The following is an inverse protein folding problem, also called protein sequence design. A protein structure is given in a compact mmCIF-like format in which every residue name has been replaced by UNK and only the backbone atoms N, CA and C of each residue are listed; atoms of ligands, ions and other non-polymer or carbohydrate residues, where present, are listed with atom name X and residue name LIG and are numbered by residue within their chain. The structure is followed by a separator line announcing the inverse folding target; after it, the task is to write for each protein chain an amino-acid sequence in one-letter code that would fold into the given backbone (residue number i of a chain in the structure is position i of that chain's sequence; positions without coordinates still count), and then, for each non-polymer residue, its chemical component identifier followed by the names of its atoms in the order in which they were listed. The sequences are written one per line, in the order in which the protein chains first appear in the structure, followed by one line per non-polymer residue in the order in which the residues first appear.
data_IF_312229198287
#
_entry.id   IF_312229198287
#
_cell.length_a   1.000
_cell.length_b   1.000
_cell.length_c   1.000
_cell.angle_alpha   90.00
_cell.angle_beta   90.00
_cell.angle_gamma   90.00
#
_symmetry.space_group_name_H-M   'P 1'
#
loop_
_entity.id
_entity.type
_entity.pdbx_description
1 polymer ?
#
# COMPACT_ATOMS: atom_id res chain seq x y z
N UNK A 1 1.40 -0.85 36.64
CA UNK A 1 0.15 -0.93 36.56
C UNK A 1 -0.29 -2.25 35.51
N UNK A 2 -1.30 -3.07 36.27
CA UNK A 2 -1.93 -3.95 35.64
C UNK A 2 -2.51 -3.65 34.61
N UNK A 3 -2.72 -4.65 33.35
CA UNK A 3 -3.37 -4.31 32.25
C UNK A 3 -5.17 -4.61 32.35
N UNK A 4 -6.13 -4.07 31.92
CA UNK A 4 -6.86 -3.99 31.99
C UNK A 4 -7.99 -5.27 31.62
N UNK A 5 -9.28 -5.96 31.94
CA UNK A 5 -9.77 -7.05 31.51
C UNK A 5 -9.78 -7.15 30.64
N UNK A 6 -9.93 -6.35 29.10
CA UNK A 6 -9.68 -5.91 27.55
C UNK A 6 -8.78 -6.69 26.94
N UNK A 7 -7.30 -5.76 27.58
CA UNK A 7 -6.03 -6.29 27.38
C UNK A 7 -5.62 -7.54 27.84
N UNK A 8 -5.89 -8.20 29.00
CA UNK A 8 -5.84 -9.65 29.33
C UNK A 8 -6.59 -10.48 28.98
N UNK A 9 -7.56 -10.35 27.72
CA UNK A 9 -8.62 -11.02 27.17
C UNK A 9 -7.53 -11.27 26.10
N UNK A 10 -7.26 -9.57 25.14
CA UNK A 10 -6.05 -9.54 23.87
C UNK A 10 -5.29 -10.59 24.33
N UNK A 11 -4.21 -10.14 25.56
CA UNK A 11 -3.07 -11.04 25.83
C UNK A 11 -2.95 -12.40 25.12
N UNK A 12 -4.39 -13.16 25.62
CA UNK A 12 -4.52 -14.83 26.05
C UNK A 12 -4.31 -14.87 24.43
N UNK A 13 -5.55 -14.06 23.70
CA UNK A 13 -5.52 -14.56 22.23
C UNK A 13 -4.62 -14.69 21.45
N UNK A 14 -3.75 -13.32 21.63
CA UNK A 14 -2.39 -13.58 20.85
C UNK A 14 -1.65 -14.19 21.48
N UNK A 15 -1.48 -14.83 22.45
CA UNK A 15 -0.65 -15.63 23.01
C UNK A 15 -1.21 -17.77 22.58
N UNK A 16 -2.41 -17.95 22.44
CA UNK A 16 -2.51 -19.02 21.85
C UNK A 16 -2.34 -18.73 19.91
N UNK A 17 -2.73 -17.73 19.68
CA UNK A 17 -2.65 -17.49 18.18
C UNK A 17 -1.02 -17.93 17.41
N UNK A 18 -0.20 -16.99 18.45
CA UNK A 18 1.36 -17.79 17.98
C UNK A 18 2.09 -19.26 18.55
N UNK A 19 0.96 -19.77 19.82
CA UNK A 19 1.60 -21.14 20.30
C UNK A 19 0.76 -21.73 19.24
N UNK A 20 -0.49 -21.79 18.43
CA UNK A 20 -1.10 -22.58 17.28
C UNK A 20 -0.37 -22.51 15.71
N UNK A 21 0.45 -21.33 15.88
CA UNK A 21 1.12 -21.14 14.82
C UNK A 21 0.26 -20.38 13.66
N UNK A 22 0.74 -19.90 12.51
CA UNK A 22 0.42 -18.88 11.62
C UNK A 22 -0.85 -19.26 10.72
N UNK A 23 -2.08 -19.02 10.80
CA UNK A 23 -2.85 -19.75 9.51
C UNK A 23 -2.14 -19.35 8.11
N UNK A 24 -2.46 -20.54 7.58
CA UNK A 24 -1.87 -21.40 6.25
C UNK A 24 -3.43 -20.62 4.96
N UNK A 25 -3.27 -20.12 4.01
CA UNK A 25 -4.17 -19.77 2.53
C UNK A 25 -4.04 -21.09 1.93
N UNK A 26 -4.98 -21.37 1.83
CA UNK A 26 -5.47 -22.53 0.86
C UNK A 26 -5.84 -22.30 -0.90
N UNK A 27 -4.85 -22.06 -1.31
CA UNK A 27 -4.75 -21.13 -3.00
C UNK A 27 -5.36 -22.42 -3.67
N UNK A 28 -6.55 -21.71 -4.66
CA UNK A 28 -6.72 -23.02 -5.61
C UNK A 28 -5.85 -23.13 -7.04
N UNK A 29 -5.58 -21.84 -7.37
CA UNK A 29 -5.17 -21.14 -8.66
C UNK A 29 -4.47 -19.39 -8.44
N UNK A 30 -3.56 -18.94 -9.44
CA UNK A 30 -3.28 -17.89 -9.49
C UNK A 30 -4.58 -16.95 -10.44
N UNK A 31 -5.25 -16.22 -10.45
CA UNK A 31 -5.55 -14.82 -11.47
C UNK A 31 -4.87 -15.28 -12.47
N UNK A 32 -5.62 -15.01 -14.16
CA UNK A 32 -5.03 -14.55 -15.12
C UNK A 32 -5.97 -13.90 -15.83
N UNK A 33 -5.78 -13.29 -17.36
CA UNK A 33 -6.34 -12.55 -17.89
C UNK A 33 -7.25 -13.35 -18.62
N UNK A 34 -8.74 -13.10 -18.53
CA UNK A 34 -9.89 -13.71 -18.89
C UNK A 34 -10.18 -15.24 -18.05
N UNK A 35 -9.16 -14.92 -16.73
CA UNK A 35 -9.49 -16.01 -15.92
C UNK A 35 -9.51 -15.58 -14.12
N UNK A 36 -10.31 -14.23 -13.64
CA UNK A 36 -10.13 -13.37 -12.61
C UNK A 36 -9.56 -12.29 -12.65
N UNK A 37 -8.59 -12.24 -13.85
CA UNK A 37 -8.34 -10.65 -14.20
C UNK A 37 -8.73 -10.31 -15.93
N UNK A 38 -9.34 -9.04 -15.84
CA UNK A 38 -9.79 -8.40 -17.06
C UNK A 38 -8.85 -7.89 -17.41
N UNK A 39 -9.29 -7.63 -18.93
CA UNK A 39 -8.01 -6.97 -19.96
C UNK A 39 -9.42 -5.81 -20.40
N UNK A 40 -9.27 -4.79 -20.66
CA UNK A 40 -9.88 -3.78 -21.50
C UNK A 40 -9.38 -3.23 -22.72
N UNK A 41 -10.18 -3.20 -23.82
CA UNK A 41 -9.69 -2.46 -25.04
C UNK A 41 -9.66 -1.30 -24.91
N UNK A 42 -9.40 -0.61 -25.71
CA UNK A 42 -9.05 1.12 -25.70
C UNK A 42 -10.53 1.60 -25.90
N UNK A 43 -11.24 0.98 -26.85
CA UNK A 43 -12.57 1.37 -26.60
C UNK A 43 -13.34 1.67 -25.14
N UNK A 44 -13.12 0.59 -24.41
CA UNK A 44 -13.43 0.71 -22.88
C UNK A 44 -13.24 1.45 -22.01
N UNK A 45 -11.67 1.71 -22.31
CA UNK A 45 -10.40 2.09 -21.54
C UNK A 45 -11.12 3.87 -22.06
N UNK A 46 -11.73 4.26 -23.11
CA UNK A 46 -12.00 5.60 -23.76
C UNK A 46 -13.39 5.71 -23.07
N UNK A 47 -14.48 4.88 -23.33
CA UNK A 47 -15.73 5.05 -22.95
C UNK A 47 -15.67 5.12 -20.86
N UNK A 48 -14.46 4.37 -20.41
CA UNK A 48 -14.73 4.55 -18.86
C UNK A 48 -14.00 5.74 -18.52
N UNK A 49 -12.90 6.55 -19.84
CA UNK A 49 -12.29 8.06 -19.15
C UNK A 49 -13.78 8.90 -19.45
N UNK A 50 -14.64 8.64 -20.57
CA UNK A 50 -15.73 9.64 -20.35
C UNK A 50 -16.52 9.52 -19.36
N UNK A 51 -16.75 8.15 -18.75
CA UNK A 51 -17.97 8.42 -17.94
C UNK A 51 -17.08 8.86 -16.37
N UNK A 52 -16.14 8.93 -16.31
CA UNK A 52 -15.21 9.38 -15.54
C UNK A 52 -15.44 10.90 -15.46
N UNK A 53 -15.34 11.31 -17.02
CA UNK A 53 -15.78 13.51 -16.57
C UNK A 53 -16.98 13.64 -16.87
N UNK A 54 -18.26 12.84 -16.61
CA UNK A 54 -19.13 13.47 -16.28
C UNK A 54 -19.45 13.03 -14.62
N UNK A 55 -18.33 12.38 -14.13
CA UNK A 55 -18.67 11.70 -12.57
C UNK A 55 -19.07 12.34 -11.85
N UNK A 56 -20.01 12.54 -10.87
CA UNK A 56 -20.66 13.91 -9.88
C UNK A 56 -20.37 12.77 -8.46
N UNK A 57 -19.20 12.57 -8.25
CA UNK A 57 -18.77 11.81 -6.46
C UNK A 57 -17.85 12.50 -6.23
N UNK A 58 -17.63 11.93 -4.97
CA UNK A 58 -16.45 13.29 -4.25
C UNK A 58 -15.36 11.96 -3.60
N UNK A 59 -14.15 12.66 -4.67
CA UNK A 59 -13.11 11.06 -4.74
C UNK A 59 -12.04 11.70 -3.33
N UNK A 60 -11.28 10.29 -2.89
CA UNK A 60 -10.40 11.01 -1.71
C UNK A 60 -9.26 10.16 -1.79
N UNK A 61 -7.62 10.37 -2.15
CA UNK A 61 -6.76 10.10 -1.88
C UNK A 61 -6.79 9.38 -0.37
N UNK A 62 -6.19 7.61 -0.13
CA UNK A 62 -5.90 7.33 0.89
C UNK A 62 -4.32 6.92 0.92
N UNK A 63 -3.56 7.21 1.80
CA UNK A 63 -1.96 6.79 1.11
C UNK A 63 -1.55 7.42 2.44
N UNK A 64 -0.97 5.13 2.60
CA UNK A 64 -0.23 4.81 3.88
C UNK A 64 1.11 5.72 3.73
N UNK A 65 1.84 6.43 4.90
CA UNK A 65 2.69 7.12 4.67
C UNK A 65 3.74 7.08 5.98
N UNK A 66 3.25 6.31 6.76
CA UNK A 66 3.90 6.09 8.12
C UNK A 66 4.91 5.32 8.14
N UNK A 67 5.68 4.27 7.13
CA UNK A 67 6.74 3.71 7.04
C UNK A 67 8.01 5.10 7.17
N UNK A 68 8.39 4.51 7.71
CA UNK A 68 10.27 5.26 7.57
C UNK A 68 10.91 4.68 6.47
N UNK A 69 11.49 6.06 6.13
CA UNK A 69 12.74 5.98 4.59
C UNK A 69 13.49 5.36 5.23
N UNK A 70 14.23 5.02 6.61
CA UNK A 70 14.90 4.22 6.70
C UNK A 70 15.68 3.28 5.59
N UNK A 71 14.43 1.90 5.42
CA UNK A 71 14.96 1.13 4.45
C UNK A 71 15.56 1.36 3.28
N UNK A 72 15.18 2.34 2.80
CA UNK A 72 15.66 2.93 1.38
C UNK A 72 17.27 3.36 1.68
N UNK A 73 17.90 3.27 2.21
CA UNK A 73 19.19 3.29 2.88
C UNK A 73 20.66 2.40 3.63
N UNK A 74 19.03 1.23 3.50
CA UNK A 74 19.75 -0.10 3.86
C UNK A 74 20.84 -0.47 3.72
N UNK A 75 21.54 -0.64 2.31
CA UNK A 75 22.99 -1.10 2.21
C UNK A 75 23.55 0.10 2.53
N UNK A 76 23.57 1.10 2.67
CA UNK A 76 24.67 2.10 3.43
C UNK A 76 24.47 1.80 5.28
N UNK A 77 24.30 1.29 5.64
CA UNK A 77 23.59 0.92 7.27
C UNK A 77 24.51 -0.79 7.02
N UNK A 78 23.98 -1.36 6.21
CA UNK A 78 25.09 -2.61 6.49
C UNK A 78 26.37 -2.46 5.81
N UNK A 79 26.38 -1.25 4.78
CA UNK A 79 28.11 -0.91 4.78
C UNK A 79 28.75 -0.85 5.54
N UNK A 80 28.66 0.53 6.69
CA UNK A 80 28.93 0.87 7.93
C UNK A 80 28.84 -0.39 9.28
N UNK A 81 28.32 -1.86 8.78
CA UNK A 81 28.20 -2.74 9.97
C UNK A 81 29.20 -3.62 9.57
N UNK A 82 28.97 -4.09 8.13
CA UNK A 82 29.27 -4.95 8.00
C UNK A 82 29.57 -5.20 6.05
N UNK A 83 30.70 -4.59 5.49
CA UNK A 83 30.75 -4.49 3.93
C UNK A 83 30.92 -5.85 3.32
N UNK A 84 29.93 -5.86 2.05
CA UNK A 84 29.96 -7.31 1.53
C UNK A 84 30.19 -6.47 -0.02
N UNK A 85 30.45 -7.35 -0.92
CA UNK A 85 30.57 -7.42 -2.22
C UNK A 85 29.35 -6.31 -2.59
N UNK A 86 27.73 -6.47 -2.52
CA UNK A 86 26.54 -6.40 -2.63
C UNK A 86 26.50 -4.75 -2.86
N UNK A 87 26.46 -4.87 -0.84
CA UNK A 87 26.64 -3.56 -0.57
C UNK A 87 27.78 -2.43 -0.82
N UNK A 88 28.70 -2.96 -1.04
CA UNK A 88 29.78 -2.16 -1.53
C UNK A 88 29.84 -1.56 -2.96
N UNK A 89 29.37 -2.51 -3.91
CA UNK A 89 28.75 -2.18 -5.31
C UNK A 89 27.82 -1.00 -5.32
N UNK A 90 26.24 -0.90 -4.42
CA UNK A 90 25.82 -0.48 -4.44
C UNK A 90 26.05 1.18 -3.45
N UNK A 91 26.76 0.81 -2.49
CA UNK A 91 27.67 2.54 -1.87
C UNK A 91 28.40 3.08 -2.88
N UNK A 92 29.35 2.50 -3.62
CA UNK A 92 30.14 2.98 -4.62
C UNK A 92 29.26 3.15 -5.61
N UNK A 93 27.98 3.44 -6.45
CA UNK A 93 27.32 3.20 -6.97
C UNK A 93 26.55 5.14 -6.73
N UNK A 94 25.95 4.69 -5.42
CA UNK A 94 25.10 6.10 -4.77
C UNK A 94 26.14 7.36 -4.70
N UNK A 95 27.56 6.66 -4.03
CA UNK A 95 28.10 8.24 -4.07
C UNK A 95 28.99 8.47 -5.58
N UNK A 96 28.94 7.71 -6.57
CA UNK A 96 29.49 8.21 -8.20
C UNK A 96 27.97 9.13 -8.35
N UNK A 97 27.03 8.69 -8.03
CA UNK A 97 25.65 9.79 -8.67
C UNK A 97 25.28 10.04 -7.72
N UNK A 98 25.71 10.47 -6.88
CA UNK A 98 25.10 11.73 -5.80
C UNK A 98 24.45 12.79 -6.07
N UNK A 99 25.52 13.55 -7.14
CA UNK A 99 25.17 14.57 -7.82
C UNK A 99 23.32 14.70 -8.91
N UNK A 100 22.96 13.24 -8.41
CA UNK A 100 21.76 13.17 -9.37
C UNK A 100 20.89 13.06 -8.75
N UNK A 101 21.09 12.74 -7.27
CA UNK A 101 19.59 12.72 -6.50
C UNK A 101 18.94 14.09 -6.27
N UNK A 102 17.65 14.31 -6.28
CA UNK A 102 17.15 16.02 -5.82
C UNK A 102 17.12 16.29 -4.42
N UNK A 103 17.73 15.53 -3.81
CA UNK A 103 18.34 15.95 -2.44
C UNK A 103 20.30 16.56 -2.38
N UNK A 104 20.45 15.98 -3.12
CA UNK A 104 21.95 16.94 -3.37
C UNK A 104 21.46 18.19 -3.65
N UNK A 105 20.56 18.95 -4.02
CA UNK A 105 20.71 20.52 -4.44
C UNK A 105 20.68 21.20 -2.72
N UNK A 106 20.12 20.62 -1.83
CA UNK A 106 19.51 20.53 -0.51
C UNK A 106 21.29 20.52 0.43
N UNK A 107 21.81 19.84 -0.09
CA UNK A 107 23.66 20.73 0.27
C UNK A 107 23.69 21.72 0.54
N UNK A 108 24.40 22.43 1.64
CA UNK A 108 25.30 23.64 1.72
C UNK A 108 26.16 23.78 0.39
N UNK A 109 26.92 24.81 0.32
CA UNK A 109 27.73 25.05 -0.76
C UNK A 109 29.54 24.54 -0.44
N UNK A 110 29.47 24.51 1.23
CA UNK A 110 30.75 23.67 1.41
C UNK A 110 31.01 22.28 1.97
N UNK A 111 29.34 21.86 1.74
CA UNK A 111 29.56 19.86 1.39
C UNK A 111 29.35 20.03 0.53
N UNK A 112 28.61 20.83 -0.44
CA UNK A 112 29.21 20.47 -2.14
C UNK A 112 30.58 20.46 -2.60
N UNK A 113 31.35 21.18 -2.14
CA UNK A 113 32.95 21.85 -2.01
C UNK A 113 33.28 20.34 -1.76
N UNK A 114 33.28 19.80 -0.25
CA UNK A 114 33.47 18.62 0.10
C UNK A 114 33.35 17.37 -0.53
N UNK A 115 32.52 17.25 -1.43
CA UNK A 115 32.12 16.18 -2.41
C UNK A 115 32.34 16.28 -3.52
N UNK A 116 32.89 17.77 -3.97
CA UNK A 116 33.20 17.65 -5.29
C UNK A 116 34.75 16.82 -5.81
N UNK A 117 35.43 17.71 -4.10
CA UNK A 117 36.57 17.60 -3.98
C UNK A 117 37.54 16.67 -3.35
N UNK A 118 36.51 15.47 -3.14
CA UNK A 118 36.71 14.25 -2.87
C UNK A 118 37.25 14.39 -1.04
N UNK A 119 37.37 15.34 -0.59
CA UNK A 119 37.58 15.74 0.77
C UNK A 119 37.02 14.81 2.06
N UNK A 120 35.62 14.72 1.61
CA UNK A 120 34.86 13.81 2.37
C UNK A 120 35.21 12.26 1.91
N UNK A 121 35.43 11.49 2.86
CA UNK A 121 35.38 10.25 2.88
C UNK A 121 34.21 9.21 2.75
N UNK A 122 33.88 7.72 2.34
CA UNK A 122 32.45 7.64 2.46
C UNK A 122 31.65 7.73 3.46
N UNK A 123 32.31 6.96 4.89
CA UNK A 123 31.67 7.82 6.02
C UNK A 123 30.75 8.84 6.50
N UNK A 124 31.92 9.62 6.26
CA UNK A 124 31.39 11.18 6.38
C UNK A 124 30.07 11.97 5.88
N UNK A 125 29.84 10.91 4.13
CA UNK A 125 28.98 11.71 3.44
C UNK A 125 27.99 10.43 3.42
N UNK A 126 28.07 9.35 4.29
CA UNK A 126 26.77 8.88 4.81
C UNK A 126 26.35 9.13 6.17
N UNK A 127 27.11 9.69 6.63
CA UNK A 127 27.41 10.30 8.19
C UNK A 127 25.89 11.46 8.18
N UNK A 128 26.55 12.30 7.02
CA UNK A 128 25.93 13.45 6.91
C UNK A 128 24.48 13.23 6.06
N UNK A 129 23.94 12.29 5.19
CA UNK A 129 22.67 12.03 4.61
C UNK A 129 21.90 11.18 5.62
N UNK A 130 22.35 10.08 6.55
CA UNK A 130 21.87 9.33 7.41
C UNK A 130 21.67 10.20 8.67
N UNK A 131 22.60 11.07 9.23
CA UNK A 131 22.39 11.43 10.74
C UNK A 131 21.97 12.86 10.85
N UNK A 132 21.61 12.68 12.35
CA UNK A 132 20.69 14.27 12.97
C UNK A 132 21.57 15.41 12.64
N UNK A 133 23.17 15.77 12.10
CA UNK A 133 23.68 16.70 12.02
C UNK A 133 24.04 17.04 10.64
N UNK A 134 23.51 16.27 9.76
CA UNK A 134 23.24 16.72 8.34
C UNK A 134 21.29 16.18 7.83
N UNK A 135 21.19 15.46 6.64
CA UNK A 135 19.79 15.59 6.46
C UNK A 135 18.70 15.09 7.28
N UNK A 136 19.44 13.82 8.19
CA UNK A 136 18.54 12.91 9.26
C UNK A 136 17.84 11.84 8.28
N UNK A 137 18.14 11.59 6.95
CA UNK A 137 17.24 10.80 6.01
C UNK A 137 17.04 9.68 7.18
N UNK A 138 18.23 9.40 7.49
CA UNK A 138 17.90 7.81 8.53
C UNK A 138 16.47 7.80 9.42
N UNK A 139 15.74 9.14 9.64
CA UNK A 139 14.81 8.91 10.44
C UNK A 139 13.58 9.11 10.05
N UNK A 140 13.68 10.16 9.26
CA UNK A 140 12.32 10.81 7.89
C UNK A 140 11.54 9.61 7.39
N UNK A 141 10.56 10.07 7.51
CA UNK A 141 9.01 9.08 6.63
C UNK A 141 9.56 9.49 4.96
N UNK A 142 9.16 8.22 4.60
CA UNK A 142 9.85 8.32 3.06
C UNK A 142 8.89 9.65 2.02
N UNK A 143 7.59 9.65 2.74
CA UNK A 143 6.70 10.70 2.11
C UNK A 143 7.84 12.46 1.59
N UNK A 144 8.54 12.35 2.91
CA UNK A 144 9.39 13.70 3.01
C UNK A 144 10.89 13.72 2.50
N UNK A 145 11.37 12.33 2.18
CA UNK A 145 12.17 12.70 1.36
C UNK A 145 12.60 13.37 0.16
N UNK A 146 13.23 14.31 -0.26
CA UNK A 146 13.12 14.62 -1.86
C UNK A 146 13.59 13.52 -2.99
N UNK A 147 12.63 13.27 -3.32
CA UNK A 147 12.49 12.15 -5.14
C UNK A 147 13.20 12.99 -6.12
N UNK A 148 12.24 14.25 -6.73
CA UNK A 148 12.41 14.87 -7.88
C UNK A 148 12.84 16.34 -7.92
N UNK A 149 12.92 16.96 -8.90
CA UNK A 149 13.36 18.42 -9.37
C UNK A 149 12.94 18.72 -10.33
N UNK A 150 11.87 19.53 -10.17
CA UNK A 150 11.33 20.28 -11.18
C UNK A 150 11.73 22.02 -11.52
N UNK A 151 12.78 21.98 -11.97
CA UNK A 151 13.64 23.12 -12.47
C UNK A 151 14.00 23.74 -11.03
N UNK A 152 13.72 24.89 -10.04
CA UNK A 152 14.26 25.04 -8.81
C UNK A 152 13.75 24.29 -7.93
N UNK A 153 12.59 23.82 -8.30
CA UNK A 153 12.09 23.17 -7.31
C UNK A 153 12.39 21.99 -7.22
N UNK A 154 12.29 21.21 -5.50
CA UNK A 154 12.24 20.05 -5.13
C UNK A 154 11.41 19.24 -4.39
N UNK A 155 11.15 18.45 -4.59
CA UNK A 155 9.55 17.47 -4.35
C UNK A 155 9.79 16.37 -3.83
N UNK A 156 9.10 16.19 -2.89
CA UNK A 156 9.30 14.92 -1.83
C UNK A 156 7.92 13.96 -2.58
N UNK A 157 7.52 12.89 -2.46
CA UNK A 157 6.77 12.10 -2.75
C UNK A 157 5.45 12.82 -2.31
N UNK A 158 5.25 13.33 -0.72
CA UNK A 158 4.38 13.28 -0.79
C UNK A 158 3.58 14.68 -1.56
N UNK A 159 4.23 15.83 -1.85
CA UNK A 159 3.89 17.03 -2.52
C UNK A 159 3.57 16.51 -3.72
N UNK A 160 4.15 15.46 -4.12
CA UNK A 160 4.13 15.03 -5.62
C UNK A 160 2.73 14.14 -5.71
N UNK A 161 2.05 13.53 -5.04
CA UNK A 161 0.73 12.98 -4.78
C UNK A 161 -0.23 13.97 -4.89
N UNK A 162 0.00 15.07 -4.08
CA UNK A 162 -0.76 16.07 -3.78
C UNK A 162 -0.61 16.58 -5.28
N UNK A 163 0.45 16.99 -6.26
CA UNK A 163 0.26 17.26 -7.23
C UNK A 163 -0.69 16.54 -7.99
N UNK A 164 -0.03 15.71 -8.28
CA UNK A 164 -0.76 14.32 -9.28
C UNK A 164 -2.21 13.70 -9.15
N UNK A 165 -2.72 14.25 -7.63
CA UNK A 165 -3.93 13.75 -7.39
C UNK A 165 -4.89 14.70 -7.77
N UNK A 166 -4.39 16.12 -7.48
CA UNK A 166 -5.33 17.22 -7.70
C UNK A 166 -5.38 17.76 -9.51
N UNK A 167 -4.58 17.03 -10.38
CA UNK A 167 -4.67 17.15 -12.01
C UNK A 167 -5.89 16.20 -12.19
N UNK A 168 -6.15 15.38 -10.99
CA UNK A 168 -7.36 14.23 -11.87
C UNK A 168 -8.89 15.16 -11.91
N UNK A 169 -9.08 15.74 -11.00
CA UNK A 169 -10.29 16.46 -10.94
C UNK A 169 -10.61 17.99 -11.59
N UNK A 170 -11.46 18.53 -11.63
CA UNK A 170 -11.59 19.88 -12.33
C UNK A 170 -12.51 20.37 -10.81
N UNK A 171 -12.00 20.46 -9.66
CA UNK A 171 -11.77 20.56 -8.12
C UNK A 171 -10.98 20.28 -7.23
N UNK A 172 -11.33 20.31 -5.70
CA UNK A 172 -10.89 19.79 -4.87
C UNK A 172 -10.80 18.44 -4.56
N UNK A 173 -10.07 17.86 -4.29
CA UNK A 173 -9.72 16.21 -4.00
C UNK A 173 -8.82 16.39 -2.59
N UNK A 174 -9.53 15.23 -1.86
CA UNK A 174 -9.30 15.07 -0.67
C UNK A 174 -8.21 13.66 -0.25
N UNK A 175 -7.54 14.33 0.24
CA UNK A 175 -6.04 13.49 0.73
C UNK A 175 -6.23 13.15 2.19
N UNK A 176 -6.06 11.66 2.32
CA UNK A 176 -5.69 11.24 3.41
C UNK A 176 -4.50 10.58 3.47
N UNK A 177 -3.28 11.10 4.71
CA UNK A 177 -2.42 10.45 5.03
C UNK A 177 -2.95 9.69 6.29
N UNK A 178 -1.75 8.64 6.39
CA UNK A 178 -1.57 8.10 7.72
C UNK A 178 0.20 8.24 8.00
N UNK A 179 0.58 9.23 8.78
CA UNK A 179 1.70 9.83 8.85
C UNK A 179 2.12 8.82 10.38
N UNK A 180 3.59 9.25 11.08
CA UNK A 180 3.74 9.52 12.41
C UNK A 180 3.56 10.84 13.05
N UNK A 181 3.44 10.51 14.17
CA UNK A 181 2.79 12.10 14.25
C UNK A 181 3.62 13.34 14.77
N UNK A 182 5.14 12.75 14.74
CA UNK A 182 6.37 13.47 15.05
C UNK A 182 6.69 14.22 13.87
N UNK A 183 6.25 13.62 12.99
CA UNK A 183 6.71 14.29 11.35
C UNK A 183 5.56 15.35 11.10
N UNK A 184 4.62 15.79 12.08
CA UNK A 184 2.88 16.45 11.07
C UNK A 184 3.90 17.26 10.88
N UNK A 185 4.13 18.50 12.08
CA UNK A 185 4.58 19.57 11.33
C UNK A 185 5.49 19.73 9.70
N UNK A 186 6.42 19.08 10.04
CA UNK A 186 7.12 18.46 8.76
C UNK A 186 6.13 18.60 6.76
N UNK A 187 5.53 17.60 7.77
CA UNK A 187 4.20 17.44 6.51
C UNK A 187 3.37 18.88 5.94
N UNK A 188 3.18 19.71 6.89
CA UNK A 188 2.09 21.10 7.20
C UNK A 188 3.41 22.01 7.04
N UNK A 189 4.74 21.98 6.67
CA UNK A 189 5.44 22.95 5.94
C UNK A 189 5.38 22.31 4.72
N UNK A 190 5.39 21.54 4.09
CA UNK A 190 5.54 20.89 2.87
C UNK A 190 4.29 21.15 2.40
N UNK A 191 3.00 21.28 2.84
CA UNK A 191 1.78 21.38 2.84
C UNK A 191 1.85 23.38 2.10
N UNK A 192 2.32 24.34 3.29
CA UNK A 192 2.32 25.24 2.69
C UNK A 192 3.75 25.63 1.98
N UNK A 193 4.94 25.24 1.29
CA UNK A 193 5.44 25.48 0.52
C UNK A 193 5.43 25.15 -0.67
N UNK A 194 4.18 24.00 -1.10
CA UNK A 194 3.48 23.72 -2.36
C UNK A 194 2.59 24.60 -2.28
N UNK A 195 1.71 25.06 -1.75
CA UNK A 195 0.28 25.79 -1.55
C UNK A 195 1.57 27.28 -1.88
N UNK A 196 2.09 27.88 -1.62
CA UNK A 196 3.18 28.99 -1.80
C UNK A 196 3.55 29.08 -3.28
N UNK A 197 3.93 27.84 -4.08
CA UNK A 197 4.58 27.42 -5.15
C UNK A 197 3.62 27.43 -6.68
N UNK A 198 2.35 26.93 -6.23
CA UNK A 198 1.39 26.25 -7.21
C UNK A 198 0.28 27.59 -7.38
N UNK A 199 0.42 28.08 -5.99
CA UNK A 199 -1.05 28.82 -5.70
C UNK A 199 -2.81 27.67 -5.41
N UNK A 200 -2.29 27.01 -5.29
CA UNK A 200 -3.61 26.06 -5.31
C UNK A 200 -3.60 25.11 -3.42
N UNK A 201 -4.92 25.41 -3.28
CA UNK A 201 -5.15 24.74 -1.79
C UNK A 201 -5.43 23.27 -1.79
N UNK A 202 -4.91 22.78 -0.75
CA UNK A 202 -4.73 20.96 -1.07
C UNK A 202 -5.49 20.24 0.73
N UNK A 203 -6.63 19.79 0.79
CA UNK A 203 -7.45 19.22 1.55
C UNK A 203 -6.90 18.46 2.04
N UNK A 204 -5.68 18.38 3.13
CA UNK A 204 -5.23 17.09 3.65
C UNK A 204 -6.11 16.96 5.43
N UNK A 205 -5.78 15.69 5.42
CA UNK A 205 -5.87 14.87 7.03
C UNK A 205 -5.07 13.87 6.91
N UNK A 206 -4.89 13.73 8.24
CA UNK A 206 -4.22 12.68 9.36
C UNK A 206 -4.81 12.04 9.90
N UNK A 207 -4.03 10.90 9.91
CA UNK A 207 -4.16 9.88 11.22
C UNK A 207 -2.91 9.02 11.20
N UNK A 208 -2.78 8.48 12.70
CA UNK A 208 -2.30 8.10 13.03
C UNK A 208 -2.54 6.15 13.05
N UNK A 209 -1.17 5.32 13.12
CA UNK A 209 -2.02 3.95 13.98
C UNK A 209 -1.45 3.82 14.81
N UNK A 210 -3.19 4.02 15.62
CA UNK A 210 -2.99 3.71 17.18
C UNK A 210 -2.13 3.00 17.71
N UNK A 211 -1.60 3.52 18.10
CA UNK A 211 -0.57 2.45 19.95
C UNK A 211 -1.01 1.52 20.38
N UNK A 212 -2.19 1.79 20.59
CA UNK A 212 -3.42 0.50 21.48
C UNK A 212 -3.51 -0.53 20.82
N UNK A 213 -3.36 -0.59 19.51
CA UNK A 213 -3.59 -1.61 18.44
C UNK A 213 -2.36 -2.47 18.07
N UNK A 214 -1.31 -2.25 18.80
CA UNK A 214 0.10 -2.67 18.39
C UNK A 214 -0.24 -4.12 19.18
N UNK A 215 0.64 -4.88 18.66
CA UNK A 215 0.36 -6.78 18.96
C UNK A 215 1.39 -6.57 20.32
N UNK A 216 1.38 -7.79 21.59
CA UNK A 216 1.92 -8.09 22.09
C UNK A 216 3.27 -9.44 21.90
N UNK A 217 4.37 -9.26 22.54
CA UNK A 217 5.34 -9.94 22.27
C UNK A 217 5.44 -11.01 23.14
N UNK A 218 5.96 -12.07 22.78
CA UNK A 218 5.81 -13.34 23.94
C UNK A 218 7.29 -13.82 23.61
N UNK A 219 7.79 -14.46 23.59
CA UNK A 219 8.86 -16.08 24.06
C UNK A 219 8.73 -17.06 23.22
N UNK A 220 9.54 -17.86 23.27
CA UNK A 220 9.47 -18.78 22.27
C UNK A 220 8.57 -19.90 22.93
N UNK A 221 8.45 -20.29 24.56
CA UNK A 221 7.33 -20.45 25.44
C UNK A 221 6.31 -20.23 26.13
N UNK A 222 5.99 -18.96 25.33
CA UNK A 222 4.59 -18.09 25.01
C UNK A 222 4.31 -17.32 26.36
N UNK A 223 5.38 -16.45 27.08
CA UNK A 223 5.49 -16.21 27.87
C UNK A 223 5.49 -14.80 27.63
N UNK A 224 5.16 -13.74 28.24
CA UNK A 224 5.09 -12.45 27.91
C UNK A 224 6.19 -11.80 27.76
N UNK A 225 6.89 -10.69 27.18
CA UNK A 225 8.15 -10.11 26.74
C UNK A 225 7.54 -8.76 27.57
N UNK A 226 8.83 -8.67 28.52
CA UNK A 226 8.74 -7.07 29.26
C UNK A 226 9.58 -6.53 29.29
N UNK A 227 9.94 -5.05 28.82
CA UNK A 227 10.81 -4.63 28.96
C UNK A 227 11.60 -3.84 30.45
N UNK A 228 12.47 -3.13 30.30
CA UNK A 228 13.18 -2.79 31.27
C UNK A 228 13.01 -1.88 32.63
N UNK A 229 11.50 -1.58 31.72
CA UNK A 229 10.17 -0.69 33.00
C UNK A 229 9.21 -2.05 33.47
N UNK A 230 9.33 -3.17 32.76
CA UNK A 230 8.89 -4.26 33.23
C UNK A 230 7.34 -4.16 32.34
N UNK A 231 6.99 -2.98 31.73
CA UNK A 231 6.03 -2.85 30.67
C UNK A 231 5.98 -3.91 29.89
N UNK A 232 4.69 -4.83 29.35
CA UNK A 232 4.70 -5.37 28.32
C UNK A 232 5.12 -5.06 26.80
N UNK A 233 6.47 -5.49 26.08
CA UNK A 233 6.83 -4.80 24.95
C UNK A 233 5.72 -5.03 23.77
N UNK A 234 5.11 -3.75 23.32
CA UNK A 234 4.41 -3.98 22.36
C UNK A 234 5.36 -3.39 20.75
N UNK A 235 4.23 -4.13 19.99
CA UNK A 235 5.07 -3.31 18.54
C UNK A 235 3.86 -3.36 17.42
N UNK A 236 4.77 -2.44 16.70
CA UNK A 236 3.19 -2.39 15.76
C UNK A 236 2.65 -3.43 14.95
N UNK A 237 1.64 -3.52 14.47
CA UNK A 237 0.62 -4.70 14.19
C UNK A 237 0.26 -4.76 12.76
N UNK A 238 1.67 -4.11 11.92
CA UNK A 238 1.49 -3.81 10.50
C UNK A 238 -0.20 -2.77 10.07
N UNK A 239 -0.36 -3.17 8.27
CA UNK A 239 -0.88 -2.45 7.82
C UNK A 239 -2.27 -2.97 7.81
N UNK A 240 -2.64 -4.18 9.00
CA UNK A 240 -4.41 -4.60 9.58
C UNK A 240 -5.01 -3.31 9.68
N UNK A 241 -4.42 -2.47 10.68
CA UNK A 241 -4.97 -1.34 11.62
C UNK A 241 -5.59 -0.06 10.86
N UNK A 242 -5.05 -0.48 9.31
CA UNK A 242 -5.77 0.99 8.46
C UNK A 242 -7.32 0.62 8.17
N UNK A 243 -7.61 -0.60 8.63
CA UNK A 243 -8.75 -0.12 8.07
C UNK A 243 -10.27 0.90 8.82
N UNK A 244 -9.92 0.80 10.25
CA UNK A 244 -10.24 2.06 10.79
C UNK A 244 -10.34 2.96 10.74
N UNK A 245 -9.07 3.69 9.73
CA UNK A 245 -8.40 5.13 9.33
C UNK A 245 -9.86 5.08 8.09
N UNK A 246 -9.37 4.04 7.11
CA UNK A 246 -10.00 4.42 5.88
C UNK A 246 -11.66 3.74 6.23
N UNK A 247 -12.44 3.49 7.20
CA UNK A 247 -13.61 3.86 7.50
C UNK A 247 -14.07 4.92 7.76
N UNK A 248 -13.48 5.69 8.38
CA UNK A 248 -13.23 7.28 8.96
C UNK A 248 -13.80 8.56 7.10
N UNK A 249 -13.06 8.02 6.45
CA UNK A 249 -13.16 8.67 5.11
C UNK A 249 -14.35 9.07 4.72
N UNK A 250 -14.87 10.22 4.27
CA UNK A 250 -15.96 10.64 3.96
C UNK A 250 -15.99 11.18 2.13
N UNK A 251 -15.98 10.26 1.44
CA UNK A 251 -16.07 10.37 -0.13
C UNK A 251 -17.23 9.20 -0.28
N UNK A 252 -17.47 9.31 -1.48
CA UNK A 252 -18.19 8.42 -2.57
C UNK A 252 -16.79 6.95 -2.77
N UNK A 253 -15.82 8.28 -3.36
CA UNK A 253 -15.10 6.74 -3.43
C UNK A 253 -13.29 6.98 -3.05
N UNK A 254 -12.69 5.93 -2.92
CA UNK A 254 -11.47 5.98 -2.11
C UNK A 254 -10.56 5.30 -3.06
N UNK A 255 -9.37 6.55 -3.44
CA UNK A 255 -7.99 5.83 -4.16
C UNK A 255 -7.03 5.52 -3.37
N UNK A 256 -6.60 4.30 -3.65
CA UNK A 256 -5.09 4.31 -2.53
C UNK A 256 -4.18 3.53 -3.57
N UNK A 257 -3.37 4.48 -2.55
CA UNK A 257 -1.73 4.22 -3.53
C UNK A 257 -0.81 3.89 -2.17
N UNK A 258 0.16 3.14 -2.61
CA UNK A 258 1.47 3.20 -2.06
C UNK A 258 2.27 5.28 -2.06
N UNK A 259 2.34 5.88 -0.62
CA UNK A 259 3.64 7.10 -0.71
C UNK A 259 4.66 7.10 -1.86
N UNK A 260 5.67 5.88 -1.96
CA UNK A 260 6.41 5.56 -2.58
C UNK A 260 6.19 4.96 -4.62
N UNK A 261 5.49 4.32 -4.92
CA UNK A 261 4.45 4.46 -6.09
C UNK A 261 4.70 5.87 -6.38
N UNK A 262 5.86 6.21 -7.82
CA UNK A 262 5.32 7.90 -8.23
C UNK A 262 6.29 8.25 -9.16
N UNK A 263 5.82 8.57 -10.08
CA UNK A 263 6.66 8.66 -11.62
C UNK A 263 6.98 10.97 -11.41
N UNK A 264 8.02 10.50 -11.98
CA UNK A 264 8.17 12.29 -12.45
C UNK A 264 7.20 12.77 -12.99
N UNK A 265 6.73 14.31 -12.19
CA UNK A 265 5.67 14.69 -12.96
C UNK A 265 5.45 14.46 -14.57
N UNK A 266 6.60 14.76 -15.02
CA UNK A 266 6.44 15.04 -16.16
C UNK A 266 6.08 13.15 -17.39
N UNK A 267 5.74 12.66 -16.63
CA UNK A 267 5.63 10.94 -17.05
C UNK A 267 4.83 10.27 -16.06
N UNK A 268 3.93 11.13 -15.30
CA UNK A 268 2.50 10.53 -14.60
C UNK A 268 1.19 10.75 -15.27
N UNK A 269 1.30 11.20 -16.78
CA UNK A 269 -0.16 10.87 -17.56
C UNK A 269 -0.58 9.69 -17.78
N UNK A 270 -0.05 8.69 -17.78
CA UNK A 270 -0.56 7.15 -17.68
C UNK A 270 -1.09 6.65 -16.39
N UNK A 271 -0.62 6.92 -15.34
CA UNK A 271 -1.20 6.62 -13.96
C UNK A 271 -1.91 8.10 -13.58
N UNK A 272 -2.03 9.14 -14.44
CA UNK A 272 -3.79 9.74 -14.24
C UNK A 272 -4.98 9.16 -15.33
N UNK A 273 -4.61 8.72 -16.97
CA UNK A 273 -5.15 7.88 -17.35
C UNK A 273 -5.58 6.83 -16.84
N UNK A 274 -4.89 6.28 -15.91
CA UNK A 274 -5.35 5.02 -15.15
C UNK A 274 -6.45 5.28 -14.20
N UNK A 275 -5.60 6.27 -13.36
CA UNK A 275 -7.24 6.01 -12.27
C UNK A 275 -8.73 6.83 -12.75
N UNK A 276 -8.46 7.38 -14.35
CA UNK A 276 -9.98 7.75 -14.29
C UNK A 276 -10.54 6.13 -15.13
N UNK A 277 -10.11 5.83 -15.86
CA UNK A 277 -10.37 3.95 -16.04
C UNK A 277 -10.91 3.56 -14.71
N UNK A 278 -10.40 3.01 -14.15
CA UNK A 278 -10.53 2.87 -12.60
C UNK A 278 -11.32 2.97 -12.14
N UNK A 279 -11.51 4.39 -11.96
CA UNK A 279 -12.70 5.31 -11.29
C UNK A 279 -14.07 5.07 -11.88
N UNK A 280 -14.08 5.29 -13.47
CA UNK A 280 -14.89 4.76 -14.31
C UNK A 280 -15.66 3.21 -13.81
N UNK A 281 -14.62 2.41 -14.27
CA UNK A 281 -14.99 0.97 -14.21
C UNK A 281 -15.41 0.58 -12.52
N UNK A 282 -15.22 1.16 -11.65
CA UNK A 282 -16.16 0.76 -10.16
C UNK A 282 -17.18 1.59 -10.43
N UNK A 283 -17.54 2.60 -10.88
CA UNK A 283 -18.51 3.40 -11.27
C UNK A 283 -20.03 2.50 -11.88
N UNK A 284 -19.11 2.20 -13.42
CA UNK A 284 -20.27 1.10 -14.09
C UNK A 284 -20.35 -0.22 -13.71
N UNK A 285 -19.49 -0.60 -12.25
CA UNK A 285 -20.02 -2.26 -11.60
C UNK A 285 -20.90 -1.95 -10.53
N UNK A 286 -20.49 -0.60 -9.93
CA UNK A 286 -21.29 0.01 -8.69
C UNK A 286 -22.77 0.05 -9.48
N UNK A 287 -22.97 0.58 -10.42
CA UNK A 287 -24.57 0.96 -11.11
C UNK A 287 -25.34 -0.38 -11.54
N UNK A 288 -24.17 -1.28 -12.43
CA UNK A 288 -24.93 -2.93 -12.29
C UNK A 288 -25.27 -3.40 -11.15
N UNK A 289 -24.28 -3.24 -10.17
CA UNK A 289 -24.94 -4.16 -8.98
C UNK A 289 -26.38 -3.03 -7.80
N UNK A 290 -26.00 -2.01 -8.32
CA UNK A 290 -27.23 -1.93 -7.98
C UNK A 290 -28.79 -2.08 -8.58
N UNK A 291 -28.74 -2.01 -9.90
CA UNK A 291 -29.64 -2.57 -10.92
C UNK A 291 -29.99 -3.42 -10.27
N UNK A 292 -28.88 -4.84 -10.40
CA UNK A 292 -29.64 -6.55 -9.29
C UNK A 292 -29.98 -6.33 -8.14
N UNK A 293 -29.59 -5.24 -7.52
CA UNK A 293 -30.20 -5.14 -6.01
C UNK A 293 -31.80 -4.60 -5.78
N UNK A 294 -32.17 -4.04 -7.03
CA UNK A 294 -33.19 -3.40 -6.99
C UNK A 294 -34.22 -4.81 -7.79
N UNK A 295 -33.99 -5.33 -8.88
CA UNK A 295 -34.41 -6.13 -9.71
C UNK A 295 -33.41 -7.28 -9.74
N UNK A 296 -33.49 -8.80 -8.85
CA UNK A 296 -32.51 -9.43 -8.41
C UNK A 296 -32.77 -10.69 -9.57
N UNK A 297 -31.51 -10.92 -10.35
CA UNK A 297 -31.52 -11.82 -11.34
C UNK A 297 -30.34 -12.22 -11.50
N UNK A 298 -30.46 -14.15 -11.70
CA UNK A 298 -28.69 -14.76 -11.58
C UNK A 298 -28.22 -14.39 -13.67
N UNK A 299 -29.36 -14.42 -14.35
CA UNK A 299 -28.79 -14.66 -15.60
C UNK A 299 -28.57 -13.28 -15.82
N UNK A 300 -28.86 -12.15 -15.69
CA UNK A 300 -28.03 -10.90 -15.54
C UNK A 300 -26.48 -10.84 -15.08
N UNK A 301 -26.79 -11.09 -13.84
CA UNK A 301 -25.46 -11.44 -12.78
C UNK A 301 -24.47 -12.54 -13.64
N UNK A 302 -25.00 -13.88 -14.49
CA UNK A 302 -24.01 -14.45 -14.83
C UNK A 302 -23.23 -13.55 -16.36
N UNK A 303 -24.16 -12.89 -16.89
CA UNK A 303 -23.68 -12.25 -17.97
C UNK A 303 -22.43 -11.03 -17.65
N UNK A 304 -23.14 -10.23 -16.15
CA UNK A 304 -21.79 -9.38 -15.47
C UNK A 304 -20.72 -10.43 -15.41
N UNK A 305 -20.38 -11.47 -14.91
CA UNK A 305 -19.18 -12.43 -14.31
C UNK A 305 -19.11 -12.97 -15.26
N UNK A 306 -19.43 -13.41 -16.26
CA UNK A 306 -18.35 -13.29 -17.38
C UNK A 306 -17.84 -12.59 -18.04
N UNK A 307 -17.93 -11.39 -18.17
CA UNK A 307 -17.22 -10.34 -18.55
C UNK A 307 -16.13 -9.81 -17.59
N UNK A 308 -16.39 -9.63 -16.17
CA UNK A 308 -15.75 -9.06 -15.24
C UNK A 308 -15.13 -10.39 -14.33
N UNK A 309 -15.49 -11.82 -14.32
CA UNK A 309 -14.92 -12.60 -13.52
C UNK A 309 -14.89 -12.67 -12.12
N UNK A 310 -16.13 -11.64 -11.23
CA UNK A 310 -16.28 -11.54 -9.89
C UNK A 310 -15.93 -13.00 -8.98
N UNK A 311 -16.47 -13.98 -9.83
CA UNK A 311 -16.77 -15.11 -9.03
C UNK A 311 -16.79 -16.40 -9.84
N UNK A 312 -16.14 -17.47 -9.28
CA UNK A 312 -16.11 -18.54 -10.05
C UNK A 312 -17.60 -18.86 -10.65
N UNK A 313 -17.79 -19.62 -11.39
CA UNK A 313 -18.70 -20.00 -11.72
C UNK A 313 -19.75 -20.96 -10.79
N UNK A 314 -21.46 -20.76 -10.96
CA UNK A 314 -22.02 -21.62 -9.91
C UNK A 314 -22.08 -21.37 -8.17
N UNK A 315 -21.31 -20.92 -8.25
CA UNK A 315 -21.04 -20.33 -6.47
C UNK A 315 -22.41 -19.01 -5.87
N UNK A 316 -23.04 -18.78 -6.81
CA UNK A 316 -24.25 -18.41 -6.12
C UNK A 316 -25.51 -19.36 -6.75
N UNK A 317 -26.23 -19.69 -6.18
CA UNK A 317 -27.50 -20.87 -6.32
C UNK A 317 -28.69 -19.90 -5.95
N UNK A 318 -28.77 -19.21 -5.86
CA UNK A 318 -30.73 -18.17 -5.72
C UNK A 318 -29.81 -16.97 -5.12
N UNK A 319 -30.92 -15.86 -6.00
CA UNK A 319 -31.37 -14.31 -5.44
C UNK A 319 -30.82 -13.94 -4.30
N UNK A 320 -30.81 -14.26 -2.99
CA UNK A 320 -30.95 -14.27 -1.65
C UNK A 320 -28.94 -14.09 -1.82
N UNK A 321 -28.27 -15.54 -2.41
CA UNK A 321 -26.65 -15.47 -2.59
C UNK A 321 -26.45 -14.48 -2.99
N UNK A 322 -27.26 -13.53 -4.32
CA UNK A 322 -26.71 -12.80 -4.90
C UNK A 322 -26.72 -11.54 -4.47
N UNK A 323 -28.15 -11.06 -3.77
CA UNK A 323 -27.97 -9.96 -2.66
C UNK A 323 -26.95 -10.25 -1.41
N UNK A 324 -26.66 -11.19 -0.91
CA UNK A 324 -25.90 -11.33 0.10
C UNK A 324 -24.24 -11.03 -0.71
N UNK A 325 -24.24 -11.25 -1.92
CA UNK A 325 -22.75 -11.09 -2.89
C UNK A 325 -22.99 -9.88 -3.02
N UNK A 326 -23.63 -8.94 -3.61
CA UNK A 326 -23.52 -7.48 -3.73
C UNK A 326 -23.66 -6.27 -3.02
N UNK A 327 -24.10 -6.79 -1.64
CA UNK A 327 -24.21 -6.08 -0.57
C UNK A 327 -22.99 -6.35 0.32
N UNK A 328 -21.98 -5.68 -0.10
CA UNK A 328 -20.48 -5.95 0.29
C UNK A 328 -19.25 -4.59 -0.08
N UNK A 329 -18.76 -4.39 0.28
CA UNK A 329 -17.97 -3.47 -0.22
C UNK A 329 -17.02 -3.71 -1.07
N UNK A 330 -16.97 -3.30 -1.94
CA UNK A 330 -16.41 -3.14 -4.16
C UNK A 330 -15.02 -2.28 -4.31
N UNK A 331 -14.53 -3.16 -4.67
CA UNK A 331 -12.99 -2.62 -5.34
C UNK A 331 -12.42 -3.41 -6.47
N UNK A 332 -12.01 -2.41 -6.96
CA UNK A 332 -11.50 -2.18 -8.31
C UNK A 332 -9.88 -1.98 -8.31
N UNK A 333 -9.13 -3.09 -8.17
CA UNK A 333 -7.92 -3.04 -8.40
C UNK A 333 -7.20 -3.47 -9.73
N UNK A 334 -6.24 -2.24 -9.90
CA UNK A 334 -4.93 -2.48 -10.86
C UNK A 334 -4.12 -3.65 -11.00
N UNK A 335 -4.00 -4.23 -11.86
CA UNK A 335 -2.77 -5.09 -12.29
C UNK A 335 -1.68 -5.38 -12.94
N UNK A 336 -0.47 -5.25 -12.27
CA UNK A 336 0.49 -5.37 -13.56
C UNK A 336 0.93 -6.77 -13.57
N UNK A 337 1.90 -6.68 -14.67
CA UNK A 337 2.55 -7.96 -14.66
C UNK A 337 3.86 -7.76 -14.37
N UNK A 338 4.15 -9.27 -13.52
CA UNK A 338 4.58 -9.82 -12.65
C UNK A 338 6.07 -9.74 -13.40
N UNK A 339 7.05 -8.84 -13.18
CA UNK A 339 8.62 -8.81 -13.64
C UNK A 339 9.56 -9.54 -12.77
N UNK A 340 9.19 -10.45 -12.12
CA UNK A 340 9.87 -10.81 -11.08
C UNK A 340 9.99 -9.89 -9.57
N UNK A 341 8.97 -9.19 -9.14
CA UNK A 341 9.23 -8.15 -8.32
C UNK A 341 8.16 -9.20 -6.69
N UNK A 342 8.96 -8.67 -5.63
CA UNK A 342 8.55 -9.17 -4.82
C UNK A 342 7.13 -8.98 -4.08
N UNK A 343 6.25 -9.41 -3.81
CA UNK A 343 5.15 -9.16 -2.93
C UNK A 343 3.68 -10.49 -3.33
N UNK A 344 2.80 -9.66 -3.13
CA UNK A 344 1.00 -10.05 -3.28
C UNK A 344 1.06 -10.06 -4.60
N UNK A 345 0.07 -11.24 -5.51
CA UNK A 345 -0.58 -11.19 -6.55
C UNK A 345 -2.26 -11.79 -6.25
N UNK A 346 -2.85 -11.80 -7.49
CA UNK A 346 -3.79 -12.04 -7.17
C UNK A 346 -4.25 -13.35 -7.53
N UNK A 347 -5.26 -14.24 -6.43
CA UNK A 347 -5.26 -15.45 -6.57
C UNK A 347 -6.84 -15.76 -6.29
N UNK A 348 -7.28 -17.16 -6.46
CA UNK A 348 -8.57 -17.75 -6.14
C UNK A 348 -8.06 -18.59 -4.62
N UNK A 349 -8.74 -17.94 -3.73
CA UNK A 349 -8.53 -19.08 -2.51
C UNK A 349 -9.77 -19.52 -2.45
N UNK A 350 -9.38 -20.73 -1.72
CA UNK A 350 -10.73 -21.89 -0.95
C UNK A 350 -10.61 -21.51 0.45
N UNK A 351 -11.89 -20.98 1.14
CA UNK A 351 -12.32 -21.34 2.51
C UNK A 351 -13.82 -21.06 2.69
N UNK A 352 -14.11 -22.19 3.83
CA UNK A 352 -15.19 -22.80 4.18
C UNK A 352 -15.85 -23.11 3.33
N UNK A 353 -15.59 -23.85 1.73
CA UNK A 353 -16.48 -24.02 1.01
C UNK A 353 -16.57 -23.33 0.18
N UNK A 354 -16.12 -22.03 0.25
CA UNK A 354 -16.62 -20.82 -1.14
C UNK A 354 -14.88 -20.33 -1.55
N UNK A 355 -15.05 -19.85 -2.87
CA UNK A 355 -13.62 -19.77 -3.28
C UNK A 355 -13.85 -18.29 -3.81
N UNK A 356 -13.35 -17.47 -3.48
CA UNK A 356 -13.14 -16.55 -3.61
C UNK A 356 -11.53 -15.95 -4.29
N UNK A 357 -11.64 -14.38 -4.81
CA UNK A 357 -10.53 -13.85 -5.38
C UNK A 357 -10.11 -13.03 -4.17
N UNK A 358 -8.70 -12.61 -4.14
CA UNK A 358 -8.28 -11.88 -2.64
C UNK A 358 -6.29 -11.73 -3.59
N UNK A 359 -5.88 -10.82 -2.58
CA UNK A 359 -4.32 -10.45 -3.01
C UNK A 359 -3.84 -11.20 -2.05
N UNK A 360 -3.08 -12.05 -2.44
CA UNK A 360 -2.25 -13.19 -1.42
C UNK A 360 -0.59 -12.91 -1.58
N UNK A 361 -0.35 -12.52 -0.32
CA UNK A 361 1.31 -12.67 0.00
C UNK A 361 1.90 -13.96 0.50
N UNK A 362 3.10 -13.76 -0.41
CA UNK A 362 4.02 -15.36 0.08
C UNK A 362 3.93 -15.63 1.46
N UNK A 363 4.15 -14.54 2.70
CA UNK A 363 4.40 -15.18 3.41
C UNK A 363 2.49 -15.62 4.03
N UNK A 364 1.63 -15.84 3.50
CA UNK A 364 0.54 -16.29 3.71
C UNK A 364 0.11 -17.96 3.75
N UNK A 365 1.41 -17.94 2.90
CA UNK A 365 1.29 -19.62 1.73
C UNK A 365 2.23 -20.47 2.81
N UNK A 366 1.83 -22.28 2.72
CA UNK A 366 2.40 -23.43 2.83
C UNK A 366 3.56 -23.12 1.79
N UNK A 367 4.81 -23.56 2.59
CA UNK A 367 5.76 -24.17 1.32
C UNK A 367 6.15 -25.73 1.13
N UNK A 368 4.68 -25.88 -0.18
CA UNK A 368 5.03 -27.38 -0.22
C UNK A 368 5.38 -26.73 -1.56
N UNK A 369 5.24 -27.94 -2.29
CA UNK A 369 5.78 -28.11 -3.90
C UNK A 369 4.61 -27.54 -4.68
N UNK A 370 2.96 -27.95 -4.18
CA UNK A 370 2.02 -27.50 -4.79
C UNK A 370 1.82 -26.21 -5.00
N UNK A 371 2.26 -25.42 -3.83
CA UNK A 371 1.48 -23.99 -3.91
C UNK A 371 3.06 -23.40 -4.17
N UNK A 372 4.52 -23.79 -4.30
CA UNK A 372 5.47 -22.97 -5.27
C UNK A 372 5.08 -23.56 -6.60
N UNK A 373 4.38 -24.33 -7.13
CA UNK A 373 4.07 -24.92 -8.78
C UNK A 373 3.02 -23.40 -9.06
N UNK A 374 2.10 -22.82 -8.19
CA UNK A 374 0.89 -21.83 -8.17
C UNK A 374 1.54 -20.63 -8.16
N UNK A 375 2.54 -20.34 -7.27
CA UNK A 375 3.31 -19.16 -7.50
C UNK A 375 4.14 -18.68 -8.57
N UNK A 376 4.84 -19.79 -9.10
CA UNK A 376 5.65 -20.15 -10.40
C UNK A 376 4.80 -19.77 -11.42
N UNK A 377 3.16 -19.98 -11.33
CA UNK A 377 2.52 -19.55 -12.43
C UNK A 377 1.64 -18.09 -12.80
N UNK A 378 1.87 -17.52 -11.10
CA UNK A 378 1.65 -16.03 -11.26
C UNK A 378 2.17 -15.18 -12.48
N UNK A 379 1.08 -14.53 -13.07
CA UNK A 379 1.14 -13.77 -14.33
C UNK A 379 1.19 -12.06 -13.68
N UNK A 380 0.57 -11.57 -12.53
CA UNK A 380 0.94 -10.42 -12.20
C UNK A 380 1.07 -10.44 -10.86
N UNK A 381 0.86 -8.78 -10.63
CA UNK A 381 1.54 -8.41 -9.19
C UNK A 381 0.08 -7.30 -8.71
N UNK A 382 0.09 -7.02 -7.51
CA UNK A 382 -0.51 -5.91 -6.96
C UNK A 382 0.44 -4.84 -6.90
N UNK A 383 0.52 -3.63 -7.50
CA UNK A 383 0.87 -2.53 -7.47
C UNK A 383 0.54 -1.61 -6.46
N UNK A 384 -0.69 -1.91 -5.59
CA UNK A 384 -1.57 -0.71 -4.63
C UNK A 384 -2.09 0.04 -5.65
N UNK A 385 -3.08 0.11 -6.42
CA UNK A 385 -3.24 1.04 -7.56
C UNK A 385 -4.87 0.51 -7.32
N UNK A 386 -5.80 0.87 -6.58
CA UNK A 386 -6.84 0.38 -6.74
C UNK A 386 -8.10 1.98 -5.79
N UNK A 387 -9.60 1.70 -6.71
CA UNK A 387 -10.30 2.24 -5.90
C UNK A 387 -11.63 1.32 -5.36
N UNK A 388 -12.20 2.33 -4.15
CA UNK A 388 -12.82 1.63 -3.06
C UNK A 388 -14.29 2.33 -3.22
N UNK A 389 -15.19 1.44 -3.19
CA UNK A 389 -16.74 2.21 -2.58
C UNK A 389 -17.02 1.08 -1.43
N UNK A 390 -17.17 1.66 -0.33
CA UNK A 390 -17.87 1.09 0.92
C UNK A 390 -19.00 1.42 1.20
N UNK A 391 -19.54 1.97 0.65
CA UNK A 391 -21.19 2.05 0.86
C UNK A 391 -22.39 1.70 -0.09
N UNK A 392 -23.27 1.29 0.71
CA UNK A 392 -24.60 0.69 0.40
C UNK A 392 -25.39 1.39 -0.79
N UNK A 393 -25.79 0.93 -1.48
CA UNK A 393 -26.80 1.52 -2.63
C UNK A 393 -27.77 2.84 -2.08
N UNK A 394 -28.03 2.98 -1.10
CA UNK A 394 -28.52 4.20 -0.55
C UNK A 394 -27.60 5.42 0.10
N UNK A 395 -26.15 4.92 -0.35
CA UNK A 395 -24.89 6.14 0.42
C UNK A 395 -24.52 5.87 1.80
N UNK A 396 -24.85 4.54 2.43
CA UNK A 396 -24.66 4.17 4.06
C UNK A 396 -23.36 3.45 3.92
N UNK A 397 -22.43 4.19 5.04
CA UNK A 397 -20.94 3.02 5.01
C UNK A 397 -21.24 1.72 5.25
N UNK A 398 -20.94 1.14 5.15
CA UNK A 398 -20.49 -0.61 5.75
C UNK A 398 -19.92 -0.52 6.50
N UNK A 399 -20.07 -1.48 7.79
CA UNK A 399 -19.04 -1.60 8.60
C UNK A 399 -18.22 -2.60 8.49
N UNK A 400 -16.83 -1.92 7.83
CA UNK A 400 -15.51 -2.69 7.53
C UNK A 400 -15.02 -3.96 8.10
N UNK A 401 -15.34 -3.72 9.65
CA UNK A 401 -15.16 -5.17 10.65
C UNK A 401 -15.75 -6.30 10.27
N UNK A 402 -16.77 -6.31 9.51
CA UNK A 402 -18.00 -7.16 8.90
C UNK A 402 -17.02 -7.99 8.00
N UNK A 403 -16.11 -7.50 6.71
CA UNK A 403 -15.73 -8.15 5.93
C UNK A 403 -14.14 -8.35 5.71
N UNK A 404 -13.33 -8.63 7.14
CA UNK A 404 -12.31 -8.91 7.25
C UNK A 404 -12.24 -10.03 7.27
N UNK A 405 -11.07 -10.56 7.31
CA UNK A 405 -10.66 -11.66 7.97
C UNK A 405 -9.71 -11.95 8.61
N UNK A 406 -9.74 -12.56 9.97
CA UNK A 406 -9.75 -11.94 11.39
C UNK A 406 -8.50 -12.99 12.00
N UNK A 407 -7.98 -14.40 10.82
CA UNK A 407 -7.52 -15.44 10.82
C UNK A 407 -6.45 -15.20 9.69
N UNK A 408 -6.32 -14.47 8.89
CA UNK A 408 -5.52 -14.17 8.24
C UNK A 408 -3.95 -13.00 8.73
N UNK A 409 -3.98 -13.10 9.87
CA UNK A 409 -2.63 -12.62 10.54
C UNK A 409 -1.36 -13.66 10.26
N UNK A 410 -0.31 -13.10 10.61
CA UNK A 410 1.14 -13.00 10.72
C UNK A 410 2.07 -13.67 11.74
N UNK A 411 2.49 -14.20 12.03
CA UNK A 411 3.56 -14.41 13.12
C UNK A 411 4.97 -14.13 12.52
N UNK A 412 5.23 -12.73 13.41
CA UNK A 412 6.67 -12.35 12.87
C UNK A 412 7.34 -12.43 14.02
N UNK A 413 8.81 -12.96 14.24
CA UNK A 413 9.89 -13.53 14.93
C UNK A 413 10.88 -12.24 14.52
N UNK A 414 11.38 -11.53 15.79
CA UNK A 414 12.30 -11.10 15.75
C UNK A 414 13.51 -11.04 16.64
N UNK A 415 14.63 -10.62 17.12
CA UNK A 415 15.37 -10.69 17.89
C UNK A 415 15.38 -9.27 18.91
N UNK A 416 15.22 -9.74 19.92
CA UNK A 416 15.29 -8.54 21.32
C UNK A 416 16.50 -9.14 22.35
N UNK A 417 17.39 -8.21 22.21
CA UNK A 417 18.71 -8.47 23.41
C UNK A 417 19.13 -9.82 23.19
N UNK A 418 19.49 -10.55 22.24
CA UNK A 418 19.87 -11.68 22.15
C UNK A 418 18.83 -12.71 21.90
N UNK A 419 17.70 -12.27 22.73
CA UNK A 419 16.52 -13.33 22.57
C UNK A 419 15.38 -13.49 21.65
N UNK A 420 15.02 -14.61 21.01
CA UNK A 420 13.82 -14.30 20.06
C UNK A 420 12.20 -13.93 20.73
N UNK A 421 11.57 -13.01 20.17
CA UNK A 421 10.78 -12.47 20.58
C UNK A 421 9.15 -12.89 19.37
N UNK A 422 8.28 -13.65 19.38
CA UNK A 422 7.27 -13.21 18.53
C UNK A 422 5.85 -12.42 18.89
N UNK A 423 5.63 -11.79 17.61
CA UNK A 423 4.28 -10.80 18.31
C UNK A 423 3.21 -11.34 16.92
N UNK A 424 1.83 -10.95 16.86
CA UNK A 424 1.36 -10.86 16.00
C UNK A 424 1.22 -9.60 14.81
N UNK A 425 1.26 -9.99 13.64
CA UNK A 425 0.95 -8.59 12.46
C UNK A 425 -0.63 -9.20 12.17
N UNK A 426 -1.08 -8.10 12.28
CA UNK A 426 -3.00 -8.01 11.96
C UNK A 426 -2.73 -8.43 10.67
N UNK A 427 -4.30 -8.78 9.86
CA UNK A 427 -4.49 -9.53 7.92
C UNK A 427 -4.03 -7.62 7.52
N UNK A 428 -3.24 -7.56 6.40
CA UNK A 428 -2.98 -6.14 6.18
C UNK A 428 -4.45 -6.06 5.42
N UNK A 429 -4.50 -4.67 5.52
CA UNK A 429 -5.40 -3.67 4.46
C UNK A 429 -6.10 -4.27 3.35
N UNK A 430 -5.14 -4.85 2.49
CA UNK A 430 -5.21 -4.88 1.00
C UNK A 430 -5.41 -6.64 0.57
N UNK A 431 -4.92 -7.63 2.02
CA UNK A 431 -5.13 -9.26 2.02
C UNK A 431 -6.14 -9.14 2.65
N UNK A 432 -6.36 -9.81 4.08
CA UNK A 432 -7.24 -9.97 4.83
C UNK A 432 -8.08 -8.73 5.22
N UNK A 433 -7.46 -7.56 5.26
CA UNK A 433 -8.80 -6.62 6.24
C UNK A 433 -9.23 -6.56 5.00
N UNK A 434 -9.60 -6.49 3.27
CA UNK A 434 -10.65 -6.50 1.98
C UNK A 434 -10.76 -7.90 1.79
N UNK A 435 -11.08 -9.09 2.59
CA UNK A 435 -10.59 -10.80 2.08
C UNK A 435 -12.15 -10.63 1.83
N UNK A 436 -13.19 -10.11 2.00
CA UNK A 436 -14.52 -10.44 1.76
C UNK A 436 -15.51 -9.49 0.96
N UNK A 437 -14.42 -8.62 0.32
CA UNK A 437 -15.11 -7.47 -0.31
C UNK A 437 -14.88 -8.21 -1.82
N UNK A 438 -16.21 -7.49 -2.62
CA UNK A 438 -16.56 -7.45 -3.79
C UNK A 438 -15.29 -6.78 -4.72
N UNK A 439 -14.34 -7.86 -5.29
CA UNK A 439 -13.02 -7.78 -6.05
C UNK A 439 -13.28 -7.34 -7.17
N UNK A 440 -12.54 -6.85 -8.14
CA UNK A 440 -12.63 -6.59 -9.73
C UNK A 440 -11.18 -6.18 -9.45
N UNK A 441 -10.42 -7.60 -10.71
CA UNK A 441 -8.92 -7.42 -10.86
C UNK A 441 -9.41 -6.70 -12.63
N UNK A 442 -7.95 -5.98 -12.76
CA UNK A 442 -7.88 -5.32 -14.25
C UNK A 442 -6.48 -5.25 -14.36
N UNK A 443 -6.06 -5.66 -15.57
CA UNK A 443 -4.42 -5.72 -15.94
C UNK A 443 -4.83 -3.63 -16.20
N UNK A 444 -3.22 -3.57 -15.78
CA UNK A 444 -3.10 -2.00 -15.95
C UNK A 444 -1.26 -2.30 -16.73
N UNK A 445 -0.95 -1.09 -17.08
CA UNK A 445 0.51 -1.11 -17.62
C UNK A 445 1.18 -0.76 -16.32
N UNK A 446 2.41 -1.40 -17.01
CA UNK A 446 3.60 -1.80 -15.87
C UNK A 446 4.24 0.12 -15.26
N UNK A 447 4.02 0.38 -16.44
CA UNK A 447 4.68 2.09 -16.24
C UNK A 447 4.33 2.45 -15.17
N UNK A 448 2.65 2.58 -15.05
CA UNK A 448 2.44 2.70 -13.69
C UNK A 448 2.67 2.66 -12.28
N UNK A 449 3.78 1.72 -11.85
CA UNK A 449 4.43 1.11 -11.05
C UNK A 449 5.59 1.14 -10.87
N UNK A 450 5.91 2.08 -10.40
CA UNK A 450 7.24 2.92 -10.21
C UNK A 450 7.90 3.21 -8.31
N UNK A 451 7.90 2.00 -7.76
CA UNK A 451 7.52 1.99 -6.41
C UNK A 451 9.45 2.14 -6.20
N UNK A 452 10.24 3.51 -4.74
CA UNK A 452 10.92 3.31 -4.83
C UNK A 452 11.43 2.97 -3.09
N UNK A 453 12.19 1.43 -3.56
CA UNK A 453 12.74 0.49 -2.71
C UNK A 453 13.61 0.89 -1.81
N UNK A 454 14.95 1.40 -2.97
CA UNK A 454 16.21 1.35 -2.55
C UNK A 454 16.01 3.07 -3.15
N UNK A 455 17.31 3.79 -2.60
CA UNK A 455 17.09 5.47 -2.76
C UNK A 455 18.26 5.25 -4.46
N UNK A 456 18.40 4.08 -4.98
CA UNK A 456 18.70 3.90 -6.49
C UNK A 456 18.09 3.48 -7.21
N UNK A 457 16.72 3.64 -6.79
CA UNK A 457 15.27 3.63 -7.55
C UNK A 457 15.17 4.78 -8.68
N UNK A 458 15.43 6.00 -7.44
CA UNK A 458 15.45 7.49 -8.10
C UNK A 458 16.22 7.63 -9.15
N UNK A 459 17.36 7.01 -9.58
CA UNK A 459 17.94 6.69 -10.86
C UNK A 459 17.76 6.26 -12.35
N UNK A 460 16.15 5.59 -12.15
CA UNK A 460 15.58 5.23 -13.25
C UNK A 460 14.90 5.69 -14.06
N UNK A 461 14.77 5.66 -15.61
CA UNK A 461 14.16 6.20 -16.20
C UNK A 461 12.67 7.55 -15.45
N UNK A 462 11.83 6.39 -15.23
CA UNK A 462 10.41 7.32 -14.49
C UNK A 462 10.80 8.14 -13.43
N UNK A 463 11.91 8.42 -12.66
CA UNK A 463 12.30 9.57 -11.70
C UNK A 463 13.10 10.51 -12.27
N UNK A 464 13.40 10.36 -13.41
CA UNK A 464 14.42 11.18 -14.24
C UNK A 464 13.28 12.21 -14.76
N UNK A 465 13.67 13.81 -14.95
CA UNK A 465 13.14 14.57 -15.81
C UNK A 465 12.90 15.13 -17.47
N UNK A 466 13.66 13.45 -17.88
CA UNK A 466 14.02 13.97 -19.24
C UNK A 466 14.59 14.73 -19.86
#
# INVERSE_FOLDING_TARGET
MGLTGAEEINVLRQKKDILNGAPTLDIVRPCRLGDGIVQLSAEEEQDLKQRFEQLKKKLSFFIPASGSGSRMFQFLYDYLNQTTETNQAQTEQFIRRISSFAFYKCFPSDVKEKVENFTWNIEDLISYVLGERGLNYGLFPKGLIPFHSLGPFILNPFQEQLIQGSQLVQGPIDFHFTIQLAFEEHFQSAIQSLSEMTGDAYPVTYSEQDPSTNSYAFYADGTLALGEDDQAIRRPAGHGTLLTNLAQIKSDYVLVKNIDNLQHFNQSEASTSQWKILVGLLDQLKEAFSKLGAQPSLIEFEKLNERFHLLPANELKNEADLLHFIHRPLRVCGMVRNEGQPGGGPFFVQKNGETRKQIVEKAQLANTDKVNALLMQSTHFNPVMMVLDFKDFQGEAYDLSKFKEEDAYFIVEKSHKGKSIRFIEQPGLWNGGMANWNTLFVEIPNEVFTPVKTVLDLLQTAHQSL
#
